data_IF_514178443138
#
_entry.id   IF_514178443138
#
_cell.length_a   1.000
_cell.length_b   1.000
_cell.length_c   1.000
_cell.angle_alpha   90.00
_cell.angle_beta   90.00
_cell.angle_gamma   90.00
#
_symmetry.space_group_name_H-M   'P 1'
#
loop_
_entity.id
_entity.type
_entity.pdbx_description
1 polymer ?
#
# COMPACT_ATOMS: atom_id res chain seq x y z
N UNK A 1 -2.15 3.30 -15.35
CA UNK A 1 -3.18 2.27 -14.52
C UNK A 1 -4.14 1.87 -14.12
N UNK A 2 -4.62 1.29 -15.08
CA UNK A 2 -6.77 1.76 -14.98
C UNK A 2 -7.12 0.03 -15.28
N UNK A 3 -6.50 -0.72 -14.85
CA UNK A 3 -6.87 -1.90 -15.46
C UNK A 3 -7.10 -2.67 -13.66
N UNK A 4 -7.82 -3.32 -13.35
CA UNK A 4 -7.66 -4.65 -12.04
C UNK A 4 -6.86 -5.80 -12.31
N UNK A 5 -6.01 -5.77 -11.21
CA UNK A 5 -5.24 -7.05 -10.95
C UNK A 5 -6.07 -7.75 -10.07
N UNK A 6 -6.64 -8.69 -10.40
CA UNK A 6 -7.16 -10.37 -9.68
C UNK A 6 -5.62 -11.03 -9.02
N UNK A 7 -5.81 -11.17 -7.53
CA UNK A 7 -4.96 -12.88 -7.41
C UNK A 7 -6.05 -13.49 -6.79
N UNK A 8 -5.58 -14.90 -6.17
CA UNK A 8 -6.38 -15.58 -5.45
C UNK A 8 -7.84 -15.25 -5.12
N UNK A 9 -7.63 -14.59 -4.05
CA UNK A 9 -9.02 -13.64 -3.19
C UNK A 9 -9.16 -12.66 -3.50
N UNK A 10 -8.10 -11.47 -3.92
CA UNK A 10 -8.60 -9.94 -4.10
C UNK A 10 -8.59 -9.96 -5.11
N UNK A 11 -9.06 -8.49 -5.13
CA UNK A 11 -9.05 -7.57 -6.79
C UNK A 11 -8.14 -6.31 -6.50
N UNK A 12 -6.99 -6.06 -6.88
CA UNK A 12 -7.00 -4.78 -6.48
C UNK A 12 -6.48 -3.45 -7.31
N UNK A 13 -7.38 -2.84 -7.44
CA UNK A 13 -8.04 -1.58 -8.21
C UNK A 13 -7.68 -0.17 -8.22
N UNK A 14 -8.21 0.51 -8.87
CA UNK A 14 -8.45 1.86 -9.05
C UNK A 14 -9.78 2.19 -8.08
N UNK A 15 -9.55 3.02 -7.36
CA UNK A 15 -10.67 3.43 -5.84
C UNK A 15 -11.89 4.41 -6.90
N UNK A 16 -13.00 4.02 -6.50
CA UNK A 16 -14.15 4.87 -7.58
C UNK A 16 -14.90 5.60 -5.59
N UNK A 17 -15.89 6.65 -6.15
CA UNK A 17 -16.52 7.02 -5.41
C UNK A 17 -17.36 6.24 -4.35
N UNK A 18 -17.47 5.13 -4.80
CA UNK A 18 -18.63 4.31 -4.01
C UNK A 18 -17.69 3.65 -2.75
N UNK A 19 -16.13 3.75 -2.51
CA UNK A 19 -15.69 3.09 -1.93
C UNK A 19 -15.34 3.66 -0.26
N UNK A 20 -15.96 5.11 -0.40
CA UNK A 20 -16.23 5.96 0.48
C UNK A 20 -16.36 5.43 2.06
N UNK A 21 -17.39 4.45 2.22
CA UNK A 21 -17.67 4.47 2.91
C UNK A 21 -16.13 3.39 4.04
N UNK A 22 -16.26 1.84 3.14
CA UNK A 22 -15.11 1.67 3.55
C UNK A 22 -13.84 1.99 3.72
N UNK A 23 -13.98 3.00 3.26
CA UNK A 23 -12.34 3.97 3.24
C UNK A 23 -11.92 4.86 4.35
N UNK A 24 -13.77 5.33 4.48
CA UNK A 24 -13.52 6.13 5.88
C UNK A 24 -13.70 5.67 7.20
N UNK A 25 -13.95 4.28 6.62
CA UNK A 25 -14.07 2.97 8.20
C UNK A 25 -12.66 2.65 8.45
N UNK A 26 -11.43 2.44 7.61
CA UNK A 26 -10.49 2.36 7.64
C UNK A 26 -9.26 3.62 8.27
N UNK A 27 -9.93 4.56 7.38
CA UNK A 27 -9.02 6.17 8.14
C UNK A 27 -9.23 6.48 9.19
N UNK A 28 -10.26 6.13 9.95
CA UNK A 28 -10.58 6.77 11.05
C UNK A 28 -10.41 5.70 12.18
N UNK A 29 -10.09 5.23 12.89
CA UNK A 29 -9.37 4.09 13.15
C UNK A 29 -7.62 4.02 14.05
N UNK A 30 -7.87 4.59 15.09
CA UNK A 30 -6.71 4.66 15.99
C UNK A 30 -5.54 3.33 15.54
N UNK A 31 -5.99 2.35 15.73
CA UNK A 31 -4.84 1.07 15.33
C UNK A 31 -4.46 1.47 13.95
N UNK A 32 -5.34 1.94 13.04
CA UNK A 32 -4.96 1.86 11.62
C UNK A 32 -3.65 2.57 11.76
N UNK A 33 -4.02 4.14 11.80
CA UNK A 33 -3.33 5.25 11.85
C UNK A 33 -2.16 5.53 13.15
N UNK A 34 -1.97 4.82 13.87
CA UNK A 34 -0.88 4.64 15.20
C UNK A 34 0.84 4.86 14.64
N UNK A 35 1.34 4.14 13.68
CA UNK A 35 2.47 4.21 12.55
C UNK A 35 2.05 5.17 11.60
N UNK A 36 1.61 5.35 10.99
CA UNK A 36 0.85 6.03 9.87
C UNK A 36 1.92 7.72 9.93
N UNK A 37 2.38 8.48 9.47
CA UNK A 37 2.54 10.03 8.95
C UNK A 37 1.78 10.94 8.61
N UNK A 38 0.29 10.37 8.90
CA UNK A 38 -0.32 11.11 8.84
C UNK A 38 -1.73 11.03 10.11
N UNK A 39 -2.60 12.20 10.69
CA UNK A 39 -3.64 11.92 11.77
C UNK A 39 -4.79 11.11 11.66
N UNK A 40 -6.01 10.93 12.48
CA UNK A 40 -7.18 10.27 11.96
C UNK A 40 -7.87 11.03 11.22
N UNK A 41 -8.45 10.35 9.73
CA UNK A 41 -9.36 11.58 9.11
C UNK A 41 -11.24 10.78 10.00
N UNK A 42 -11.74 12.22 9.89
CA UNK A 42 -13.06 11.64 9.84
C UNK A 42 -13.54 11.72 8.19
N UNK A 43 -14.71 11.49 8.21
CA UNK A 43 -15.54 10.83 7.21
C UNK A 43 -15.38 12.24 5.66
N UNK A 44 -15.34 13.04 6.28
CA UNK A 44 -15.21 14.53 5.24
C UNK A 44 -13.65 14.22 4.47
N UNK A 45 -12.67 14.26 5.84
CA UNK A 45 -11.50 14.61 5.26
C UNK A 45 -10.81 13.31 4.23
N UNK A 46 -11.75 12.05 4.79
CA UNK A 46 -11.71 11.02 4.29
C UNK A 46 -12.05 10.80 2.44
N UNK A 47 -13.56 11.71 2.48
CA UNK A 47 -13.63 11.69 1.30
C UNK A 47 -13.17 12.58 0.28
N UNK A 48 -11.95 14.11 0.87
CA UNK A 48 -11.43 14.33 0.31
C UNK A 48 -10.35 14.00 -0.40
N UNK A 49 -9.82 13.38 0.53
CA UNK A 49 -8.33 12.50 0.45
C UNK A 49 -8.47 11.25 -0.50
N UNK A 50 -9.94 10.65 -0.55
CA UNK A 50 -10.23 9.26 -1.37
C UNK A 50 -10.63 10.05 -3.11
N UNK A 51 -11.22 11.57 -2.91
CA UNK A 51 -10.94 12.19 -4.23
C UNK A 51 -9.26 12.74 -4.76
N UNK A 52 -8.91 12.44 -3.87
CA UNK A 52 -7.54 12.94 -4.37
C UNK A 52 -6.54 11.73 -4.74
N UNK A 53 -6.68 10.75 -4.53
CA UNK A 53 -6.15 9.62 -4.48
C UNK A 53 -6.78 8.79 -6.21
N UNK A 54 -7.73 9.15 -6.30
CA UNK A 54 -8.54 8.65 -7.18
C UNK A 54 -8.11 9.55 -9.05
N UNK A 55 -7.71 10.60 -8.48
CA UNK A 55 -6.96 11.48 -9.56
C UNK A 55 -5.34 10.90 -9.74
N UNK A 56 -4.72 10.49 -8.93
CA UNK A 56 -3.10 9.78 -8.79
C UNK A 56 -3.17 8.56 -9.79
N UNK A 57 -2.93 8.15 -10.57
CA UNK A 57 -3.03 6.76 -11.51
C UNK A 57 -1.45 7.09 -12.28
N UNK A 58 -0.55 7.79 -12.37
CA UNK A 58 0.25 7.32 -12.86
C UNK A 58 1.78 7.46 -12.49
N UNK A 59 2.68 6.87 -12.86
CA UNK A 59 4.11 6.22 -12.34
C UNK A 59 5.50 7.06 -13.41
N UNK A 60 4.93 8.44 -13.80
CA UNK A 60 5.62 8.47 -14.76
C UNK A 60 6.86 9.94 -14.81
N UNK A 61 6.73 10.77 -13.21
CA UNK A 61 7.42 11.59 -12.76
C UNK A 61 7.86 11.66 -10.98
N UNK A 62 9.31 12.07 -11.08
CA UNK A 62 9.10 11.78 -9.09
C UNK A 62 8.12 12.37 -8.56
N UNK A 63 7.79 11.73 -7.50
CA UNK A 63 6.70 12.19 -6.62
C UNK A 63 5.16 11.48 -7.20
N UNK A 64 5.03 11.22 -8.33
CA UNK A 64 4.10 10.56 -8.61
C UNK A 64 3.76 9.54 -7.64
N UNK A 65 2.37 9.20 -7.88
CA UNK A 65 1.54 8.29 -6.90
C UNK A 65 0.22 7.14 -7.02
N UNK A 66 0.60 6.13 -7.14
CA UNK A 66 -0.54 5.16 -7.31
C UNK A 66 -0.85 4.44 -6.50
N UNK A 67 -2.07 4.37 -5.92
CA UNK A 67 -2.93 4.48 -4.78
C UNK A 67 -3.95 3.22 -5.29
N UNK A 68 -4.27 1.84 -4.57
CA UNK A 68 -4.92 0.68 -5.13
C UNK A 68 -5.71 0.46 -3.94
N UNK A 69 -7.22 0.34 -3.76
CA UNK A 69 -8.13 -0.22 -3.52
C UNK A 69 -7.76 -1.92 -3.47
N UNK A 70 -7.66 -2.60 -2.19
CA UNK A 70 -7.39 -3.97 -1.66
C UNK A 70 -8.80 -4.46 -1.76
N UNK A 71 -9.72 -5.51 -2.43
CA UNK A 71 -10.99 -5.47 -2.29
C UNK A 71 -11.45 -7.09 -2.52
N UNK A 72 -11.79 -7.48 -1.06
CA UNK A 72 -12.25 -8.71 -0.83
C UNK A 72 -13.53 -8.75 -1.35
N UNK A 73 -13.89 -9.32 -2.62
CA UNK A 73 -15.10 -9.71 -3.46
C UNK A 73 -16.40 -10.64 -3.12
N UNK A 74 -16.26 -11.31 -1.85
CA UNK A 74 -16.86 -11.95 -1.61
C UNK A 74 -17.64 -11.67 -0.30
N UNK A 75 -17.01 -10.34 0.50
CA UNK A 75 -17.53 -9.35 1.62
C UNK A 75 -18.34 -8.39 1.63
N UNK A 76 -19.59 -8.08 1.45
CA UNK A 76 -20.43 -7.32 1.23
C UNK A 76 -19.77 -5.85 1.81
N UNK A 77 -19.59 -4.38 0.88
CA UNK A 77 -19.35 -3.53 0.74
C UNK A 77 -19.84 -2.69 1.86
N UNK A 78 -19.58 -1.86 2.98
CA UNK A 78 -20.52 -0.73 3.84
C UNK A 78 -21.49 -0.22 3.20
N UNK A 79 -21.08 -0.05 2.01
CA UNK A 79 -22.34 1.10 0.87
C UNK A 79 -23.11 -0.29 0.31
N UNK A 80 -23.85 -0.60 0.71
CA UNK A 80 -25.12 -1.35 -0.60
C UNK A 80 -25.28 -1.12 -1.61
N UNK A 81 -25.08 0.12 -2.27
CA UNK A 81 -25.25 0.61 -3.61
C UNK A 81 -24.11 0.28 -4.06
N UNK A 82 -22.54 -0.17 -3.35
CA UNK A 82 -21.27 -0.03 -4.23
C UNK A 82 -20.95 -1.28 -5.42
N UNK A 83 -21.81 -2.35 -5.46
CA UNK A 83 -21.90 -3.11 -6.54
C UNK A 83 -20.96 -4.28 -6.47
N UNK A 84 -19.90 -3.78 -5.96
CA UNK A 84 -18.39 -4.02 -5.43
C UNK A 84 -18.28 -5.33 -3.89
N UNK A 85 -17.39 -5.58 -4.02
CA UNK A 85 -16.94 -6.41 -2.08
C UNK A 85 -16.31 -5.07 -1.72
N UNK A 86 -16.35 -5.64 -0.45
CA UNK A 86 -14.82 -4.97 0.52
C UNK A 86 -14.16 -4.45 0.13
N UNK A 87 -14.13 -3.00 0.30
CA UNK A 87 -12.66 -2.23 0.67
C UNK A 87 -12.11 -2.76 1.73
N UNK A 88 -10.67 -3.67 1.70
CA UNK A 88 -10.56 -4.30 3.07
C UNK A 88 -8.91 -3.17 3.16
N UNK A 89 -8.32 -3.26 2.52
CA UNK A 89 -6.88 -2.27 2.52
C UNK A 89 -6.81 -1.66 1.14
N UNK A 90 -5.27 -0.85 1.24
CA UNK A 90 -4.69 -0.24 0.07
C UNK A 90 -3.29 -0.44 0.08
N UNK A 91 -2.90 -0.71 -1.34
CA UNK A 91 -1.90 -0.42 -1.70
C UNK A 91 -1.32 0.40 -2.61
N UNK A 92 0.02 1.00 -2.52
CA UNK A 92 0.67 2.21 -3.17
C UNK A 92 1.64 2.26 -3.61
N UNK A 93 2.33 2.91 -4.97
CA UNK A 93 3.67 3.02 -4.98
C UNK A 93 3.72 4.55 -4.64
N UNK A 94 5.05 5.37 -4.65
CA UNK A 94 5.75 6.43 -4.79
C UNK A 94 6.69 6.63 -5.64
N UNK A 95 6.46 6.73 -7.23
CA UNK A 95 8.00 7.18 -7.67
C UNK A 95 8.70 8.36 -6.95
N UNK A 96 9.69 7.63 -6.17
CA UNK A 96 10.77 8.78 -5.65
C UNK A 96 11.86 9.10 -6.07
N UNK A 97 11.92 8.52 -7.42
CA UNK A 97 13.15 8.90 -8.22
C UNK A 97 13.13 8.27 -9.64
N UNK A 98 12.35 8.62 -10.54
CA UNK A 98 11.93 8.35 -12.06
C UNK A 98 13.65 8.03 -12.89
N UNK A 99 14.51 8.49 -12.79
CA UNK A 99 15.45 8.95 -13.85
C UNK A 99 16.56 7.36 -13.50
N UNK A 100 16.49 6.77 -12.14
CA UNK A 100 16.53 5.47 -10.89
C UNK A 100 15.74 4.59 -11.39
N UNK A 101 14.73 5.12 -11.16
CA UNK A 101 13.71 3.89 -11.28
C UNK A 101 13.25 3.20 -10.15
N UNK A 102 13.16 4.15 -8.97
CA UNK A 102 13.00 3.83 -7.70
C UNK A 102 11.76 4.38 -6.87
N UNK A 103 11.13 3.29 -6.51
CA UNK A 103 9.74 3.17 -6.04
C UNK A 103 9.77 3.07 -4.50
N UNK A 104 8.50 3.53 -4.09
CA UNK A 104 7.87 2.80 -2.58
C UNK A 104 7.27 2.10 -2.76
N UNK A 105 6.69 1.78 -2.26
CA UNK A 105 5.72 0.46 -1.61
C UNK A 105 5.51 1.01 -0.38
N UNK A 106 4.04 1.16 -0.08
CA UNK A 106 3.09 1.53 0.84
C UNK A 106 2.00 0.47 0.90
N UNK A 107 1.51 -0.01 2.13
CA UNK A 107 0.16 -0.86 2.90
C UNK A 107 -0.50 -0.25 3.83
N UNK A 108 -1.79 -0.86 3.57
CA UNK A 108 -2.83 -0.26 4.98
C UNK A 108 -3.92 -1.29 5.26
N UNK A 109 -3.91 -1.95 5.79
CA UNK A 109 -4.87 -2.76 6.28
C UNK A 109 -5.90 -2.61 7.18
N UNK A 110 -7.40 -3.12 7.00
CA UNK A 110 -8.39 -3.19 7.61
C UNK A 110 -7.96 -3.92 8.88
N UNK A 111 -7.42 -3.87 10.51
CA UNK A 111 -7.37 -4.85 11.06
C UNK A 111 -8.37 -5.98 11.83
N UNK A 112 -9.76 -5.47 10.90
CA UNK A 112 -10.61 -7.19 11.20
C UNK A 112 -10.42 -7.77 10.41
N UNK A 113 -9.88 -7.67 9.19
CA UNK A 113 -8.80 -8.20 8.23
C UNK A 113 -7.48 -9.07 8.42
N UNK A 114 -7.26 -8.63 9.97
CA UNK A 114 -5.34 -9.31 9.60
C UNK A 114 -5.33 -10.10 10.02
N UNK A 115 -4.61 -11.15 10.05
CA UNK A 115 -3.67 -12.34 9.94
C UNK A 115 -4.16 -13.40 9.00
N UNK A 116 -4.89 -12.86 8.19
CA UNK A 116 -5.41 -13.81 6.57
C UNK A 116 -4.43 -13.78 5.97
N UNK A 117 -3.75 -13.64 5.60
CA UNK A 117 -2.32 -13.34 4.50
C UNK A 117 -3.02 -11.88 3.25
N UNK A 118 -4.36 -11.29 3.54
CA UNK A 118 -4.31 -10.41 2.34
C UNK A 118 -3.38 -9.31 2.16
N UNK A 119 -2.97 -8.78 3.44
CA UNK A 119 -1.68 -7.70 3.04
C UNK A 119 -0.50 -8.16 2.28
N UNK A 120 0.22 -9.37 2.31
CA UNK A 120 0.94 -10.40 2.06
C UNK A 120 0.98 -10.40 0.13
N UNK A 121 -0.64 -10.82 0.15
CA UNK A 121 -0.89 -11.19 -1.15
C UNK A 121 -0.98 -9.78 -1.78
N UNK A 122 -2.04 -8.85 -1.62
CA UNK A 122 -1.62 -7.67 -2.26
C UNK A 122 -0.72 -6.78 -2.70
N UNK A 123 0.58 -6.84 -1.51
CA UNK A 123 1.57 -5.77 -1.78
C UNK A 123 1.96 -6.99 -2.60
N UNK A 124 2.61 -8.11 -2.71
CA UNK A 124 3.01 -9.11 -3.39
C UNK A 124 2.66 -8.59 -5.10
N UNK A 125 1.45 -8.54 -5.19
CA UNK A 125 0.69 -8.10 -6.35
C UNK A 125 0.84 -6.80 -6.92
N UNK A 126 1.33 -5.59 -5.71
CA UNK A 126 1.80 -4.36 -6.49
C UNK A 126 3.34 -4.67 -6.50
N UNK A 127 4.14 -5.32 -6.00
CA UNK A 127 5.73 -5.66 -6.34
C UNK A 127 5.78 -6.08 -8.17
N UNK A 128 5.05 -7.16 -8.53
CA UNK A 128 4.73 -7.30 -9.48
C UNK A 128 4.44 -5.94 -10.53
N UNK A 129 3.36 -5.11 -10.34
CA UNK A 129 3.32 -4.01 -11.03
C UNK A 129 4.62 -3.07 -10.67
N UNK A 130 5.09 -2.70 -9.85
CA UNK A 130 6.12 -1.92 -9.69
C UNK A 130 7.10 -2.56 -10.64
N UNK A 131 7.95 -3.86 -10.90
CA UNK A 131 9.01 -4.61 -11.47
C UNK A 131 8.06 -4.56 -12.88
N UNK A 132 7.15 -5.11 -13.26
CA UNK A 132 6.90 -6.00 -14.34
C UNK A 132 5.74 -4.84 -15.25
N UNK A 133 5.28 -3.67 -14.54
CA UNK A 133 4.29 -3.10 -15.46
C UNK A 133 5.18 -1.62 -15.50
N UNK A 134 5.82 -1.16 -14.48
CA UNK A 134 6.21 0.48 -13.76
C UNK A 134 7.66 -0.26 -14.00
N UNK A 135 8.80 -0.77 -14.51
CA UNK A 135 10.06 -1.47 -14.69
C UNK A 135 10.97 -0.39 -13.69
N UNK A 136 10.40 -0.77 -12.45
CA UNK A 136 11.38 -0.34 -11.26
C UNK A 136 12.95 -0.92 -11.58
N UNK A 137 13.63 -0.43 -10.63
CA UNK A 137 14.70 -1.13 -10.69
C UNK A 137 15.21 -1.45 -9.33
N UNK A 138 14.22 -0.99 -8.37
CA UNK A 138 14.34 -0.83 -6.92
C UNK A 138 12.89 -0.73 -6.26
N UNK A 139 12.94 -1.61 -5.15
CA UNK A 139 11.41 -0.89 -4.80
C UNK A 139 12.01 -0.84 -3.16
N UNK A 140 11.68 -0.10 -2.83
CA UNK A 140 11.81 0.40 -1.06
C UNK A 140 10.57 -0.08 -0.47
N UNK A 141 10.71 0.27 0.88
CA UNK A 141 8.96 0.67 1.96
C UNK A 141 10.07 0.93 3.36
N UNK A 142 9.53 2.41 3.58
CA UNK A 142 10.11 3.36 4.48
C UNK A 142 9.01 2.70 6.30
N UNK A 143 9.52 2.22 7.04
CA UNK A 143 8.35 1.79 8.12
C UNK A 143 8.87 2.97 9.72
N UNK A 144 7.73 2.70 10.46
CA UNK A 144 8.18 3.26 11.87
C UNK A 144 8.80 1.93 12.46
N UNK A 145 9.85 1.94 13.07
CA UNK A 145 10.78 0.92 13.42
C UNK A 145 9.53 0.28 14.56
N UNK A 146 8.83 1.15 15.50
CA UNK A 146 7.86 0.41 16.31
C UNK A 146 6.63 -0.69 15.44
N UNK A 147 6.48 -0.81 14.53
CA UNK A 147 5.80 -1.00 12.98
C UNK A 147 6.44 -2.79 13.13
N UNK A 148 6.14 -3.84 13.98
CA UNK A 148 6.97 -5.15 13.99
C UNK A 148 6.29 -5.54 13.15
N UNK A 149 4.87 -5.39 13.03
CA UNK A 149 4.51 -6.19 11.57
C UNK A 149 4.23 -5.97 10.27
N UNK A 150 4.39 -4.87 10.32
CA UNK A 150 5.04 -4.43 9.33
C UNK A 150 6.56 -4.37 8.81
N UNK A 151 7.81 -4.65 9.24
CA UNK A 151 8.93 -5.09 9.25
C UNK A 151 8.67 -6.83 8.93
N UNK A 152 7.55 -7.58 9.76
CA UNK A 152 7.75 -8.89 9.17
C UNK A 152 7.00 -9.38 8.05
N UNK A 153 6.21 -8.21 7.61
CA UNK A 153 5.67 -8.55 6.40
C UNK A 153 6.80 -7.84 5.06
N UNK A 154 7.12 -7.37 5.11
CA UNK A 154 8.59 -6.61 4.16
C UNK A 154 9.88 -7.76 4.46
N UNK A 155 9.75 -8.36 5.17
CA UNK A 155 10.56 -9.43 5.35
C UNK A 155 10.62 -10.88 4.68
N UNK A 156 8.63 -11.16 5.00
CA UNK A 156 8.40 -11.99 4.12
C UNK A 156 8.27 -11.99 2.86
N UNK A 157 7.88 -10.79 2.29
CA UNK A 157 8.02 -10.29 0.74
C UNK A 157 9.19 -10.60 0.18
N UNK A 158 10.06 -10.59 0.82
CA UNK A 158 11.69 -10.89 -0.11
C UNK A 158 12.29 -9.84 0.61
N UNK A 159 11.57 -8.12 0.91
CA UNK A 159 13.05 -7.20 1.05
C UNK A 159 13.31 -7.10 2.04
N UNK A 160 14.77 -6.77 1.93
CA UNK A 160 16.21 -7.08 2.92
C UNK A 160 15.85 -5.55 3.44
N UNK A 161 16.11 -5.89 5.19
CA UNK A 161 16.50 -4.50 5.69
C UNK A 161 17.73 -3.84 5.54
N UNK A 162 18.22 -2.47 5.00
CA UNK A 162 19.32 -1.61 4.34
C UNK A 162 19.66 -0.73 5.25
N UNK A 163 18.55 -0.44 6.48
CA UNK A 163 18.63 0.98 7.49
C UNK A 163 17.69 0.69 8.28
N UNK A 164 18.32 1.15 9.30
CA UNK A 164 17.72 1.92 10.84
C UNK A 164 17.98 3.84 11.05
N UNK A 165 17.38 4.59 10.75
CA UNK A 165 17.23 5.87 11.20
C UNK A 165 16.74 6.01 11.93
N UNK A 166 17.21 6.64 13.25
CA UNK A 166 17.21 7.63 14.78
C UNK A 166 16.64 8.68 14.48
N UNK A 167 15.14 8.88 15.42
CA UNK A 167 14.78 10.09 15.17
C UNK A 167 14.33 10.78 13.51
N UNK A 168 14.14 10.30 12.98
CA UNK A 168 14.26 10.40 11.29
C UNK A 168 13.19 11.56 11.28
N UNK A 169 11.78 11.38 11.40
CA UNK A 169 10.35 11.93 11.54
C UNK A 169 10.28 12.74 12.66
N UNK A 170 9.17 13.86 12.58
CA UNK A 170 8.61 14.40 13.77
C UNK A 170 7.45 13.74 13.13
N UNK A 171 6.58 12.78 14.05
CA UNK A 171 5.28 12.28 13.65
C UNK A 171 4.69 12.27 14.78
N UNK A 172 3.18 13.23 14.54
CA UNK A 172 2.36 13.78 15.83
C UNK A 172 2.83 14.14 16.83
N UNK A 173 4.02 14.90 16.54
CA UNK A 173 5.03 15.14 17.66
C UNK A 173 5.99 14.85 18.47
N UNK A 174 5.75 13.17 18.19
CA UNK A 174 7.02 12.58 18.51
C UNK A 174 8.31 12.01 17.75
N UNK A 175 9.40 12.30 18.28
CA UNK A 175 10.47 11.70 17.09
C UNK A 175 10.30 10.27 16.84
N UNK A 176 10.58 10.01 15.70
CA UNK A 176 10.19 8.18 15.34
C UNK A 176 11.46 7.59 14.51
N UNK A 177 12.16 6.50 14.82
CA UNK A 177 12.96 6.18 14.20
C UNK A 177 11.98 5.52 12.86
N UNK A 178 12.77 5.12 11.94
CA UNK A 178 12.54 4.60 10.24
C UNK A 178 13.14 3.70 10.24
N UNK A 179 12.49 2.13 9.96
CA UNK A 179 12.90 1.26 9.10
C UNK A 179 13.33 1.41 7.68
N UNK A 180 14.51 0.85 6.93
CA UNK A 180 14.34 1.40 5.39
C UNK A 180 14.69 -0.32 4.88
N UNK A 181 13.55 -1.00 4.16
CA UNK A 181 13.49 -2.32 3.40
C UNK A 181 13.46 -1.70 1.65
N UNK A 182 14.47 -3.05 1.30
CA UNK A 182 13.92 -2.78 -0.22
C UNK A 182 14.75 -4.14 -0.76
N UNK A 183 14.35 -4.06 -2.01
CA UNK A 183 14.50 -5.35 -2.82
C UNK A 183 14.86 -4.86 -4.61
N UNK A 184 15.67 -5.69 -5.39
CA UNK A 184 16.00 -5.29 -6.21
C UNK A 184 15.34 -6.02 -7.64
N UNK A 185 15.51 -5.48 -8.97
CA UNK A 185 14.48 -6.34 -9.54
C UNK A 185 14.92 -7.71 -10.13
N UNK A 186 16.23 -7.71 -9.94
CA UNK A 186 16.72 -8.85 -10.29
C UNK A 186 16.43 -10.39 -9.02
N UNK A 187 16.49 -9.62 -7.79
CA UNK A 187 15.92 -10.07 -6.75
C UNK A 187 14.89 -10.87 -7.32
N UNK A 188 14.08 -9.78 -7.50
CA UNK A 188 12.55 -10.44 -7.36
C UNK A 188 12.04 -11.05 -8.89
N UNK A 189 12.72 -11.38 -9.65
CA UNK A 189 12.84 -12.01 -10.93
C UNK A 189 13.17 -13.35 -10.08
N UNK A 190 13.57 -13.78 -9.41
CA UNK A 190 13.97 -15.21 -8.76
C UNK A 190 13.39 -15.24 -7.65
N UNK A 191 12.52 -14.66 -7.51
CA UNK A 191 11.67 -15.29 -6.22
C UNK A 191 10.34 -15.36 -7.00
N UNK A 192 9.84 -15.00 -7.74
CA UNK A 192 8.53 -15.00 -9.08
C UNK A 192 8.77 -16.14 -9.64
N UNK A 193 8.02 -17.82 -9.44
CA UNK A 193 8.38 -18.17 -10.55
C UNK A 193 7.91 -17.97 -11.94
N UNK A 194 8.37 -17.86 -13.25
CA UNK A 194 7.80 -17.57 -14.06
C UNK A 194 6.81 -18.30 -14.80
N UNK A 195 5.61 -17.50 -14.41
CA UNK A 195 3.90 -17.63 -14.97
C UNK A 195 4.16 -18.58 -16.54
N UNK A 196 3.81 -20.27 -16.31
CA UNK A 196 3.81 -21.02 -17.21
C UNK A 196 2.69 -20.80 -18.31
#
# INVERSE_FOLDING_TARGET
MTEPVRTERLVIRPYTADDLDDYADIQRRPDVVEYMFWPLRDREASRRHLAARRRKTRLEQSNDFLGLAVELPDEPSLNPRAGSGRVVGDVSLLLRNAASRQLEIGWVMNPDFAGRGYATEASRAMLDIAFQRAGAHRVLAQLDARNTSSARMAERLGLRREGHFREEHLVKGEWVDSLYYAVLADEWATTTPAAT
#
